data_IF_780328055469
#
_entry.id   IF_780328055469
#
_cell.length_a   1.000
_cell.length_b   1.000
_cell.length_c   1.000
_cell.angle_alpha   90.00
_cell.angle_beta   90.00
_cell.angle_gamma   90.00
#
_symmetry.space_group_name_H-M   'P 1'
#
loop_
_entity.id
_entity.type
_entity.pdbx_description
1 polymer ?
#
# COMPACT_ATOMS: atom_id res chain seq x y z
N UNK A 1 27.44 -10.51 -12.52
CA UNK A 1 27.28 -9.46 -11.36
C UNK A 1 28.84 -9.63 -10.13
N UNK A 2 28.49 -8.86 -9.46
CA UNK A 2 30.02 -8.41 -8.70
C UNK A 2 29.16 -7.94 -7.64
N UNK A 3 29.22 -8.98 -6.65
CA UNK A 3 28.62 -8.63 -5.10
C UNK A 3 29.61 -8.04 -3.97
N UNK A 4 29.57 -7.22 -3.18
CA UNK A 4 30.01 -6.83 -1.62
C UNK A 4 29.45 -7.91 -0.63
N UNK A 5 30.28 -9.27 -0.37
CA UNK A 5 30.39 -9.63 0.54
C UNK A 5 31.28 -9.17 1.88
N UNK A 6 31.13 -9.80 3.02
CA UNK A 6 31.66 -9.88 4.14
C UNK A 6 32.91 -11.51 4.14
N UNK A 7 34.45 -11.64 4.30
CA UNK A 7 34.63 -12.75 4.13
C UNK A 7 34.01 -13.85 4.93
N UNK A 8 33.48 -13.36 5.94
CA UNK A 8 33.01 -14.94 6.87
C UNK A 8 31.27 -14.99 5.82
N UNK A 9 30.63 -14.36 5.03
CA UNK A 9 29.39 -14.06 4.98
C UNK A 9 29.53 -15.54 3.40
N UNK A 10 28.97 -16.68 3.79
CA UNK A 10 28.57 -17.86 2.20
C UNK A 10 27.08 -17.33 2.08
N UNK A 11 26.69 -16.89 1.02
CA UNK A 11 25.64 -16.56 0.28
C UNK A 11 25.01 -17.77 -0.51
N UNK A 12 24.01 -17.96 -0.19
CA UNK A 12 23.33 -19.21 -0.84
C UNK A 12 22.40 -19.24 -1.85
N UNK A 13 22.10 -19.64 -3.14
CA UNK A 13 21.33 -19.13 -4.03
C UNK A 13 20.04 -20.10 -3.24
N UNK A 14 18.65 -19.67 -2.91
CA UNK A 14 17.49 -19.96 -2.87
C UNK A 14 16.96 -19.47 -3.98
N UNK A 15 16.71 -18.47 -5.01
CA UNK A 15 15.63 -18.41 -6.23
C UNK A 15 16.63 -17.91 -7.53
N UNK A 16 16.19 -18.40 -8.51
CA UNK A 16 16.72 -17.66 -9.57
C UNK A 16 15.44 -17.30 -10.83
N UNK A 17 15.06 -16.40 -10.86
CA UNK A 17 13.94 -16.14 -12.27
C UNK A 17 14.70 -16.46 -13.54
N UNK A 18 15.80 -17.39 -14.07
CA UNK A 18 15.90 -17.52 -15.36
C UNK A 18 15.82 -19.48 -14.99
N UNK A 19 15.38 -20.04 -14.02
CA UNK A 19 15.17 -21.35 -13.56
C UNK A 19 13.81 -21.75 -14.53
N UNK A 20 14.01 -22.98 -15.33
CA UNK A 20 13.56 -23.72 -16.16
C UNK A 20 11.89 -23.57 -15.59
N UNK A 21 11.47 -24.03 -14.42
CA UNK A 21 10.43 -24.05 -13.32
C UNK A 21 9.93 -22.67 -13.62
N UNK A 22 10.08 -21.07 -13.55
CA UNK A 22 9.56 -20.19 -13.70
C UNK A 22 9.50 -19.33 -15.42
N UNK A 23 9.53 -20.48 -16.10
CA UNK A 23 9.52 -20.23 -17.58
C UNK A 23 11.29 -19.40 -18.14
N UNK A 24 11.95 -19.56 -17.38
CA UNK A 24 13.55 -19.25 -18.01
C UNK A 24 14.13 -20.39 -18.79
N UNK A 25 15.49 -20.29 -18.93
CA UNK A 25 16.24 -21.47 -19.71
C UNK A 25 17.51 -21.78 -18.67
N UNK A 26 17.54 -21.69 -17.51
CA UNK A 26 17.93 -22.57 -17.13
C UNK A 26 17.89 -23.66 -15.65
N UNK A 27 18.27 -24.74 -15.93
CA UNK A 27 17.92 -25.70 -15.04
C UNK A 27 18.20 -25.60 -13.48
N UNK A 28 16.91 -25.93 -12.99
CA UNK A 28 17.32 -25.56 -11.18
C UNK A 28 18.89 -25.85 -10.70
N UNK A 29 19.86 -25.11 -9.88
CA UNK A 29 21.23 -25.68 -9.83
C UNK A 29 21.45 -24.51 -8.37
N UNK A 30 21.62 -25.85 -7.22
CA UNK A 30 22.53 -25.03 -6.28
C UNK A 30 23.69 -24.08 -6.28
N UNK A 31 23.60 -22.95 -6.02
CA UNK A 31 25.06 -21.64 -6.23
C UNK A 31 25.39 -21.15 -4.71
N UNK A 32 26.50 -21.28 -3.93
CA UNK A 32 27.41 -21.38 -2.92
C UNK A 32 28.34 -19.96 -3.70
N UNK A 33 28.36 -18.94 -2.93
CA UNK A 33 29.49 -17.92 -3.58
C UNK A 33 30.08 -17.95 -2.41
N UNK A 34 31.55 -17.93 -2.67
CA UNK A 34 32.67 -17.39 -2.00
C UNK A 34 33.30 -16.52 -2.32
N UNK A 35 32.98 -15.65 -1.12
CA UNK A 35 33.59 -14.22 -1.07
C UNK A 35 35.50 -14.46 -1.57
N UNK A 36 36.09 -13.25 -2.46
CA UNK A 36 37.27 -12.84 -2.27
C UNK A 36 37.68 -11.29 -2.33
N UNK A 37 38.48 -11.20 -1.55
CA UNK A 37 38.73 -9.65 -0.85
C UNK A 37 37.72 -8.64 -0.84
N UNK A 38 36.39 -9.33 0.21
CA UNK A 38 35.17 -8.93 -0.15
C UNK A 38 34.35 -8.37 -1.16
N UNK A 39 34.32 -9.82 -1.88
CA UNK A 39 33.39 -9.59 -3.30
C UNK A 39 33.08 -10.83 -3.60
N UNK A 40 31.82 -11.43 -4.45
CA UNK A 40 31.68 -12.60 -4.68
C UNK A 40 31.06 -12.27 -6.12
N UNK A 41 31.13 -13.21 -6.96
CA UNK A 41 30.66 -12.74 -8.43
C UNK A 41 30.11 -14.14 -8.89
N UNK A 42 28.80 -14.07 -9.56
CA UNK A 42 28.08 -14.76 -10.03
C UNK A 42 27.49 -14.40 -11.48
N UNK A 43 26.78 -15.12 -11.94
CA UNK A 43 26.75 -15.38 -13.82
C UNK A 43 24.99 -14.86 -13.53
N UNK A 44 24.77 -14.48 -14.70
CA UNK A 44 22.97 -13.80 -14.44
C UNK A 44 22.99 -13.79 -16.22
N UNK A 45 21.52 -14.39 -16.11
CA UNK A 45 21.32 -14.41 -17.89
C UNK A 45 20.59 -12.94 -17.40
N UNK A 46 20.49 -12.68 -19.35
CA UNK A 46 19.97 -11.38 -19.20
C UNK A 46 18.22 -11.19 -18.78
N UNK A 47 18.22 -9.80 -17.76
CA UNK A 47 16.83 -10.57 -17.29
C UNK A 47 16.37 -11.15 -16.49
N UNK A 48 17.20 -11.37 -15.65
CA UNK A 48 17.06 -12.71 -14.29
C UNK A 48 17.46 -11.58 -13.04
N UNK A 49 16.73 -12.13 -12.55
CA UNK A 49 17.11 -12.15 -10.62
C UNK A 49 17.65 -13.08 -9.98
N UNK A 50 18.56 -13.52 -9.02
CA UNK A 50 19.18 -14.21 -8.27
C UNK A 50 19.11 -13.45 -6.47
N UNK A 51 18.06 -14.59 -5.71
CA UNK A 51 18.73 -14.17 -4.39
C UNK A 51 19.31 -15.18 -3.81
N UNK A 52 20.32 -14.63 -2.84
CA UNK A 52 20.98 -15.21 -2.06
C UNK A 52 20.16 -15.26 -0.13
N UNK A 53 20.36 -16.52 0.16
CA UNK A 53 20.22 -16.40 1.61
C UNK A 53 22.02 -16.00 2.18
N UNK A 54 22.52 -14.88 3.18
CA UNK A 54 23.86 -14.53 3.66
C UNK A 54 23.43 -14.97 5.18
N UNK A 55 24.34 -16.73 5.15
CA UNK A 55 24.50 -16.81 6.60
C UNK A 55 26.04 -16.31 7.06
N UNK A 56 26.07 -16.71 8.08
CA UNK A 56 27.90 -16.44 8.83
C UNK A 56 28.73 -17.83 8.74
N UNK A 57 29.87 -17.94 8.74
CA UNK A 57 30.07 -19.35 8.75
C UNK A 57 30.29 -19.41 9.92
N UNK A 58 29.91 -20.89 10.14
CA UNK A 58 30.49 -21.48 11.63
C UNK A 58 31.77 -21.85 11.78
N UNK A 59 32.42 -21.49 12.98
CA UNK A 59 33.58 -21.72 12.89
C UNK A 59 34.20 -23.11 13.20
N UNK A 60 32.99 -24.03 13.20
CA UNK A 60 33.59 -25.42 13.32
C UNK A 60 33.26 -26.37 11.48
N UNK A 61 33.99 -26.21 11.09
CA UNK A 61 34.66 -27.11 10.01
C UNK A 61 35.73 -27.26 9.49
N UNK A 62 36.51 -27.72 10.45
CA UNK A 62 38.05 -28.09 10.24
C UNK A 62 38.12 -29.62 10.29
N UNK A 63 38.45 -30.41 9.36
CA UNK A 63 38.53 -31.97 9.20
C UNK A 63 37.52 -32.55 9.23
N UNK A 64 37.28 -32.89 8.08
CA UNK A 64 37.12 -34.69 7.48
C UNK A 64 37.33 -34.65 6.13
N UNK A 65 38.24 -34.74 4.92
CA UNK A 65 38.26 -35.04 3.38
C UNK A 65 37.97 -36.88 3.88
N UNK A 66 36.77 -37.25 3.35
CA UNK A 66 36.96 -38.83 3.41
C UNK A 66 35.81 -39.17 2.06
N UNK A 67 36.71 -39.59 0.87
CA UNK A 67 36.06 -40.24 -0.21
C UNK A 67 35.19 -41.61 -0.26
N UNK A 68 33.90 -40.96 -0.62
CA UNK A 68 33.30 -42.46 -0.71
C UNK A 68 32.02 -42.35 -1.71
N UNK A 69 31.99 -43.18 -2.76
CA UNK A 69 31.15 -43.44 -3.77
C UNK A 69 30.14 -43.90 -3.81
N UNK A 70 29.11 -43.17 -4.68
CA UNK A 70 27.81 -44.18 -5.34
C UNK A 70 26.52 -44.35 -4.83
N UNK A 71 25.52 -44.12 -4.84
CA UNK A 71 24.15 -44.77 -4.71
C UNK A 71 23.26 -43.87 -5.26
N UNK A 72 22.70 -44.17 -6.15
CA UNK A 72 21.56 -43.36 -7.11
C UNK A 72 20.27 -43.56 -5.89
N UNK A 73 19.49 -42.56 -5.53
CA UNK A 73 18.11 -42.61 -4.47
C UNK A 73 17.10 -41.98 -5.30
N UNK A 74 16.28 -42.45 -4.69
CA UNK A 74 14.65 -42.57 -5.26
C UNK A 74 14.18 -41.08 -5.56
N UNK A 75 13.14 -40.93 -6.15
CA UNK A 75 12.82 -39.31 -6.45
C UNK A 75 12.27 -38.89 -5.06
N UNK A 76 12.45 -37.61 -4.79
CA UNK A 76 12.15 -36.86 -3.49
C UNK A 76 10.28 -36.26 -3.73
N UNK A 77 9.69 -36.82 -3.30
CA UNK A 77 8.27 -35.92 -3.03
C UNK A 77 8.37 -35.04 -2.49
N UNK A 78 7.71 -33.92 -2.78
CA UNK A 78 8.04 -32.20 -1.96
C UNK A 78 7.09 -32.68 -0.78
N UNK A 79 8.18 -32.36 0.14
CA UNK A 79 7.61 -31.83 1.62
C UNK A 79 6.29 -30.62 1.28
N UNK A 80 5.60 -30.90 1.88
CA UNK A 80 4.45 -29.20 2.27
C UNK A 80 5.41 -28.22 3.04
N UNK A 81 5.03 -26.96 2.76
CA UNK A 81 5.97 -25.93 2.75
C UNK A 81 5.79 -25.49 4.42
N UNK A 82 4.58 -25.82 5.28
CA UNK A 82 4.56 -25.81 6.83
C UNK A 82 6.17 -25.95 7.94
N UNK A 83 6.63 -26.99 7.21
CA UNK A 83 7.72 -27.80 7.81
C UNK A 83 9.05 -26.82 7.75
N UNK A 84 9.32 -25.42 6.49
CA UNK A 84 9.84 -24.68 6.79
C UNK A 84 10.21 -23.73 7.66
N UNK A 85 9.08 -23.57 8.58
CA UNK A 85 8.85 -22.27 8.88
C UNK A 85 9.18 -22.87 10.40
N UNK A 86 10.04 -23.73 10.90
CA UNK A 86 10.00 -24.52 11.98
C UNK A 86 11.35 -24.03 12.69
N UNK A 87 12.39 -24.11 11.43
CA UNK A 87 13.88 -23.97 11.85
C UNK A 87 14.87 -22.90 11.69
N UNK A 88 14.25 -22.02 10.65
CA UNK A 88 14.85 -20.68 10.98
C UNK A 88 14.94 -19.90 11.99
N UNK A 89 15.69 -20.30 12.65
CA UNK A 89 16.14 -19.14 13.96
C UNK A 89 16.87 -17.64 13.81
N UNK A 90 16.35 -17.36 12.73
CA UNK A 90 16.31 -15.58 12.23
C UNK A 90 15.81 -15.34 13.29
N UNK A 91 16.67 -14.25 14.56
CA UNK A 91 16.24 -13.95 15.48
C UNK A 91 15.55 -12.84 14.52
N UNK A 92 14.40 -12.37 14.56
CA UNK A 92 13.92 -10.83 14.00
C UNK A 92 13.75 -9.67 15.07
N UNK A 93 14.20 -8.90 14.48
CA UNK A 93 14.54 -7.84 15.40
C UNK A 93 13.72 -7.07 15.68
N UNK A 94 12.81 -6.79 17.17
CA UNK A 94 11.83 -6.52 17.40
C UNK A 94 11.10 -5.04 16.51
N UNK A 95 10.98 -5.13 15.92
CA UNK A 95 10.50 -4.16 14.90
C UNK A 95 8.46 -4.09 15.17
N UNK A 96 8.09 -2.37 14.33
CA UNK A 96 6.63 -2.69 14.59
C UNK A 96 6.11 -3.78 13.69
N UNK A 97 4.62 -4.17 13.82
CA UNK A 97 4.36 -4.88 12.68
C UNK A 97 4.17 -4.94 11.73
N UNK A 98 3.97 -3.44 11.12
CA UNK A 98 4.14 -2.59 9.93
C UNK A 98 5.56 -2.73 8.97
N UNK A 99 6.59 -3.21 9.55
CA UNK A 99 8.21 -3.45 9.70
C UNK A 99 8.12 -5.01 8.50
N UNK A 100 6.89 -5.63 8.90
CA UNK A 100 6.35 -6.94 7.81
C UNK A 100 5.57 -7.03 6.83
N UNK A 101 4.58 -5.66 7.03
CA UNK A 101 3.44 -5.69 6.11
C UNK A 101 3.18 -5.77 5.34
N UNK A 102 2.86 -6.89 4.16
CA UNK A 102 2.63 -7.27 2.73
C UNK A 102 1.25 -7.11 2.68
N UNK A 103 1.03 -5.70 1.98
CA UNK A 103 -0.27 -5.71 1.92
C UNK A 103 -1.06 -5.85 0.74
N UNK A 104 -2.29 -5.99 0.79
CA UNK A 104 -3.44 -6.01 -0.14
C UNK A 104 -4.52 -4.55 -0.10
N UNK A 105 -4.24 -3.94 -1.25
CA UNK A 105 -4.92 -2.51 -1.45
C UNK A 105 -6.52 -2.88 -2.17
N UNK A 106 -7.52 -2.56 -1.02
CA UNK A 106 -8.73 -2.55 -2.06
C UNK A 106 -8.83 -1.34 -2.29
N UNK A 107 -9.52 -0.81 -3.19
CA UNK A 107 -10.68 -0.03 -3.78
C UNK A 107 -11.88 -0.34 -3.24
N UNK A 108 -12.51 0.33 -2.17
CA UNK A 108 -14.17 -0.53 -1.99
C UNK A 108 -15.00 -0.43 -2.79
N UNK A 109 -15.75 0.87 -3.53
CA UNK A 109 -16.78 0.98 -4.93
C UNK A 109 -16.29 0.28 -5.70
N UNK A 110 -15.07 0.34 -6.39
CA UNK A 110 -14.64 -0.18 -7.43
C UNK A 110 -15.14 -1.92 -6.85
N UNK A 111 -14.06 -2.74 -6.41
CA UNK A 111 -13.96 -3.60 -6.23
C UNK A 111 -14.68 -4.51 -5.95
N UNK A 112 -15.96 -3.82 -5.08
CA UNK A 112 -17.71 -4.65 -4.42
C UNK A 112 -18.53 -4.35 -5.80
N UNK A 113 -18.13 -3.41 -6.90
CA UNK A 113 -19.53 -3.10 -8.19
C UNK A 113 -20.16 -2.16 -7.37
N UNK A 114 -20.03 -1.44 -6.45
CA UNK A 114 -20.99 -0.20 -6.59
C UNK A 114 -21.34 0.65 -6.66
N UNK A 115 -22.89 0.93 -6.89
CA UNK A 115 -23.08 2.56 -8.16
C UNK A 115 -22.09 3.78 -7.86
N UNK A 116 -21.90 4.00 -9.08
CA UNK A 116 -21.45 5.26 -9.21
C UNK A 116 -21.26 6.30 -8.09
N UNK A 117 -23.02 6.80 -7.89
CA UNK A 117 -23.27 7.61 -6.88
C UNK A 117 -24.30 6.95 -6.53
N UNK A 118 -24.33 7.80 -5.46
CA UNK A 118 -25.15 7.54 -4.28
C UNK A 118 -26.42 8.19 -4.10
N UNK A 119 -27.25 7.48 -4.17
CA UNK A 119 -28.88 7.97 -4.47
C UNK A 119 -29.36 7.82 -3.50
N UNK A 120 -28.97 7.50 -2.20
CA UNK A 120 -29.39 7.36 -0.83
C UNK A 120 -30.00 5.35 -1.10
N UNK A 121 -31.20 5.35 -0.56
CA UNK A 121 -32.00 4.05 -0.69
C UNK A 121 -31.91 3.26 -1.62
N UNK A 122 -31.91 3.77 -3.21
CA UNK A 122 -31.65 3.05 -4.35
C UNK A 122 -30.88 2.28 -4.27
N UNK A 123 -29.47 2.88 -3.58
CA UNK A 123 -28.06 2.35 -4.20
C UNK A 123 -27.52 1.79 -2.57
N UNK A 124 -28.43 1.34 -1.67
CA UNK A 124 -28.17 0.87 -0.85
C UNK A 124 -27.15 -0.77 -0.92
N UNK A 125 -26.84 -0.98 -0.13
CA UNK A 125 -26.24 -3.03 -0.27
C UNK A 125 -25.61 -3.22 0.82
N UNK A 126 -25.33 -4.70 0.63
CA UNK A 126 -23.91 -5.07 1.92
C UNK A 126 -22.80 -5.80 1.03
N UNK A 127 -22.52 -5.02 0.18
CA UNK A 127 -21.36 -5.57 -1.17
C UNK A 127 -20.09 -5.59 -0.43
N UNK A 128 -19.88 -5.03 0.66
CA UNK A 128 -18.25 -5.29 1.36
C UNK A 128 -18.45 -6.89 1.93
N UNK A 129 -19.67 -7.48 1.84
CA UNK A 129 -19.47 -8.78 2.25
C UNK A 129 -18.56 -9.83 1.14
N UNK A 130 -18.72 -9.15 0.00
CA UNK A 130 -17.87 -9.79 -1.22
C UNK A 130 -16.80 -10.10 -0.52
N UNK A 131 -15.67 -9.16 0.14
CA UNK A 131 -14.81 -9.56 0.81
C UNK A 131 -14.89 -11.05 1.47
N UNK A 132 -15.34 -11.26 1.81
CA UNK A 132 -15.13 -12.25 3.18
C UNK A 132 -15.26 -13.78 1.94
N UNK A 133 -15.43 -13.66 1.17
CA UNK A 133 -15.19 -15.37 -0.15
C UNK A 133 -14.16 -15.26 -0.49
N UNK A 134 -13.26 -14.09 -0.08
CA UNK A 134 -12.02 -13.81 -0.32
C UNK A 134 -11.06 -13.96 0.01
N UNK A 135 -11.18 -14.36 1.29
CA UNK A 135 -10.62 -15.12 2.69
C UNK A 135 -9.08 -15.80 2.50
N UNK A 136 -9.64 -16.83 1.70
CA UNK A 136 -8.70 -17.91 0.69
C UNK A 136 -7.61 -17.31 0.37
N UNK A 137 -8.19 -16.96 -0.51
CA UNK A 137 -7.42 -16.06 -1.87
C UNK A 137 -6.21 -15.20 -1.19
N UNK A 138 -6.38 -14.08 -0.59
CA UNK A 138 -5.54 -13.72 0.87
C UNK A 138 -5.01 -14.43 1.21
N UNK A 139 -5.01 -15.30 1.44
CA UNK A 139 -4.05 -16.04 2.78
C UNK A 139 -3.05 -16.94 1.66
N UNK A 140 -3.46 -17.06 0.68
CA UNK A 140 -2.95 -18.37 -0.56
C UNK A 140 -1.70 -16.74 -1.05
N UNK A 141 -2.32 -15.86 -1.52
CA UNK A 141 -1.41 -14.69 -1.59
C UNK A 141 0.22 -14.17 -0.78
N UNK A 142 -0.25 -14.75 0.42
CA UNK A 142 1.00 -14.85 1.62
C UNK A 142 0.46 -12.70 2.58
N UNK A 143 -0.10 -12.38 2.14
CA UNK A 143 -0.79 -10.65 2.22
C UNK A 143 -0.97 -10.72 3.98
N UNK A 144 -0.21 -10.04 4.99
CA UNK A 144 -1.42 -10.03 6.11
C UNK A 144 -1.85 -8.44 6.13
N UNK A 145 -2.07 -7.59 5.74
CA UNK A 145 -2.58 -6.44 5.56
C UNK A 145 -3.65 -6.30 5.00
N UNK A 146 -4.79 -5.76 4.93
CA UNK A 146 -5.70 -5.14 3.95
C UNK A 146 -5.65 -3.62 4.25
N UNK A 147 -5.45 -3.00 3.39
CA UNK A 147 -5.50 -1.45 3.22
C UNK A 147 -6.93 -1.53 2.34
N UNK A 148 -8.07 -0.39 2.56
CA UNK A 148 -9.18 -0.22 2.30
C UNK A 148 -9.24 1.21 1.81
N UNK A 149 -9.42 1.57 0.81
CA UNK A 149 -9.43 2.65 0.26
C UNK A 149 -10.98 3.44 0.93
N UNK A 150 -11.21 4.42 0.43
CA UNK A 150 -12.60 5.27 1.44
C UNK A 150 -13.79 4.22 1.53
N UNK A 151 -13.93 4.20 2.88
CA UNK A 151 -14.91 3.46 3.56
C UNK A 151 -16.63 4.09 3.62
N UNK A 152 -16.22 5.63 4.37
CA UNK A 152 -16.86 6.53 4.91
C UNK A 152 -17.96 7.11 3.37
N UNK A 153 -19.40 7.54 4.49
CA UNK A 153 -20.34 7.67 3.12
C UNK A 153 -20.15 8.94 2.30
N UNK A 154 -20.24 8.74 1.11
CA UNK A 154 -20.05 9.79 0.40
C UNK A 154 -20.56 10.07 -0.71
N UNK A 155 -20.53 11.04 -1.51
CA UNK A 155 -21.52 11.10 -3.08
C UNK A 155 -21.45 10.37 -4.07
N UNK A 156 -19.87 10.22 -4.18
CA UNK A 156 -19.39 9.51 -5.90
C UNK A 156 -18.13 9.13 -5.48
N UNK A 157 -17.22 9.13 -5.68
CA UNK A 157 -15.89 8.24 -5.49
C UNK A 157 -15.00 7.88 -4.10
N UNK A 158 -15.73 8.48 -2.43
CA UNK A 158 -15.25 8.03 -1.80
C UNK A 158 -14.52 9.31 -1.01
N UNK A 159 -13.43 10.07 -1.82
CA UNK A 159 -13.08 10.64 -1.50
C UNK A 159 -13.71 12.21 -0.69
N UNK A 160 -14.94 12.29 -1.42
CA UNK A 160 -16.05 13.15 -1.57
C UNK A 160 -16.28 12.84 0.16
N UNK A 161 -15.96 12.79 1.25
CA UNK A 161 -16.67 11.93 2.20
C UNK A 161 -17.76 13.27 2.60
N UNK A 162 -18.81 12.56 2.84
CA UNK A 162 -20.56 13.27 3.73
C UNK A 162 -20.42 13.23 5.13
N UNK A 163 -20.13 11.86 5.96
CA UNK A 163 -20.12 11.26 7.16
C UNK A 163 -18.98 10.87 7.44
N UNK A 164 -18.16 10.64 8.30
CA UNK A 164 -16.84 10.05 8.68
C UNK A 164 -17.39 9.04 9.79
N UNK A 165 -18.61 9.01 10.13
CA UNK A 165 -19.29 8.33 11.35
C UNK A 165 -20.49 7.37 10.81
N UNK A 166 -20.93 7.34 9.56
CA UNK A 166 -21.31 6.51 9.05
C UNK A 166 -20.38 5.97 7.63
N UNK A 167 -20.52 4.14 7.65
CA UNK A 167 -20.22 3.73 6.36
C UNK A 167 -20.87 3.78 5.12
N UNK A 168 -19.73 3.91 3.88
CA UNK A 168 -20.95 4.03 2.73
C UNK A 168 -22.12 3.02 2.55
N UNK A 169 -22.94 3.79 2.35
CA UNK A 169 -24.61 3.03 2.44
C UNK A 169 -24.51 2.08 0.88
N UNK A 170 -23.83 2.30 -0.14
CA UNK A 170 -23.58 1.30 -0.69
C UNK A 170 -22.90 0.50 -1.35
N UNK A 171 -21.80 0.19 0.07
CA UNK A 171 -20.90 -0.63 0.44
C UNK A 171 -21.71 -2.06 1.52
N UNK A 172 -21.86 -0.99 2.38
CA UNK A 172 -23.02 -1.53 3.51
C UNK A 172 -23.11 -1.04 4.53
N UNK A 173 -23.99 -1.62 5.78
CA UNK A 173 -24.19 -1.09 7.14
C UNK A 173 -22.86 -1.11 7.95
N UNK A 174 -22.76 -0.53 9.33
CA UNK A 174 -21.67 -0.31 10.13
C UNK A 174 -21.48 -2.07 10.61
N UNK A 175 -22.73 -2.60 10.55
CA UNK A 175 -22.68 -4.35 11.28
C UNK A 175 -22.01 -4.73 10.19
N UNK A 176 -22.44 -4.94 8.62
CA UNK A 176 -21.55 -5.38 7.37
C UNK A 176 -20.37 -5.62 7.66
N UNK A 177 -19.25 -4.22 7.78
CA UNK A 177 -17.91 -3.67 8.45
C UNK A 177 -18.11 -4.35 9.21
N UNK A 178 -18.40 -4.55 10.41
CA UNK A 178 -17.62 -5.28 11.50
C UNK A 178 -17.84 -6.98 11.52
N UNK A 179 -18.87 -6.90 10.95
CA UNK A 179 -18.58 -8.66 10.19
C UNK A 179 -17.08 -9.00 9.28
N UNK A 180 -17.39 -8.06 7.98
CA UNK A 180 -16.00 -8.19 7.18
C UNK A 180 -14.57 -8.37 8.35
N UNK A 181 -14.61 -6.88 8.94
CA UNK A 181 -13.42 -7.02 9.62
C UNK A 181 -12.70 -7.59 10.67
N UNK A 182 -14.23 -8.37 11.47
CA UNK A 182 -13.77 -9.45 12.48
C UNK A 182 -13.20 -10.58 12.01
N UNK A 183 -14.16 -10.98 10.56
CA UNK A 183 -13.41 -12.24 10.27
C UNK A 183 -11.92 -11.95 9.11
N UNK A 184 -11.58 -10.73 8.89
CA UNK A 184 -9.93 -10.85 8.39
C UNK A 184 -9.35 -10.57 9.79
N UNK A 185 -9.93 -9.99 11.23
CA UNK A 185 -8.76 -9.99 12.15
C UNK A 185 -8.37 -11.82 12.85
N UNK A 186 -10.08 -12.13 12.78
CA UNK A 186 -9.49 -13.68 13.10
C UNK A 186 -9.19 -14.58 12.26
N UNK A 187 -9.06 -13.91 10.84
CA UNK A 187 -7.99 -14.86 10.05
C UNK A 187 -6.47 -14.12 9.94
N UNK A 188 -5.94 -13.54 10.83
CA UNK A 188 -4.84 -13.01 11.31
C UNK A 188 -4.51 -11.28 10.17
N UNK A 189 -5.50 -11.05 9.89
CA UNK A 189 -5.37 -9.54 8.84
C UNK A 189 -5.16 -8.19 9.89
N UNK A 190 -4.18 -7.54 9.51
CA UNK A 190 -4.17 -6.29 9.94
C UNK A 190 -5.29 -5.29 8.75
N UNK A 191 -5.64 -4.34 9.67
CA UNK A 191 -6.77 -3.39 8.55
C UNK A 191 -6.22 -2.09 8.59
N UNK A 192 -5.96 -1.71 7.54
CA UNK A 192 -5.76 -0.32 7.32
C UNK A 192 -6.93 0.69 6.47
N UNK A 193 -7.32 1.75 7.12
CA UNK A 193 -8.40 2.79 6.37
C UNK A 193 -8.22 3.74 5.99
N UNK A 194 -8.50 4.58 4.72
CA UNK A 194 -8.13 5.89 4.30
C UNK A 194 -8.68 6.71 5.06
N UNK A 195 -8.04 7.49 5.58
CA UNK A 195 -8.23 9.04 6.42
C UNK A 195 -8.34 10.19 5.07
N UNK A 196 -9.45 10.47 4.75
CA UNK A 196 -9.54 11.40 3.79
C UNK A 196 -9.69 13.15 4.78
N UNK A 197 -8.25 13.71 5.27
CA UNK A 197 -9.17 14.47 6.44
C UNK A 197 -8.52 15.95 5.52
N UNK A 198 -7.94 15.97 4.73
CA UNK A 198 -7.33 17.41 4.25
C UNK A 198 -8.63 18.00 3.36
N UNK A 199 -9.81 17.10 3.05
CA UNK A 199 -10.75 17.80 2.36
C UNK A 199 -12.38 17.20 2.83
N UNK A 200 -13.22 17.49 2.25
CA UNK A 200 -14.87 16.87 2.58
C UNK A 200 -15.58 17.19 1.39
N UNK A 201 -16.48 16.11 1.20
CA UNK A 201 -17.49 16.68 0.15
C UNK A 201 -18.70 17.52 0.20
N UNK A 202 -19.30 18.44 -0.97
CA UNK A 202 -20.54 19.27 -0.69
C UNK A 202 -21.67 18.72 0.42
N UNK A 203 -21.73 17.30 0.33
CA UNK A 203 -22.44 16.48 0.95
C UNK A 203 -22.42 16.75 2.64
N UNK A 204 -21.00 17.00 3.07
CA UNK A 204 -20.87 17.24 4.50
C UNK A 204 -21.72 18.01 5.28
N UNK A 205 -22.00 17.80 6.48
CA UNK A 205 -23.37 18.45 7.17
C UNK A 205 -23.03 19.58 7.47
N UNK A 206 -22.21 19.57 7.89
CA UNK A 206 -21.45 21.55 8.28
C UNK A 206 -21.45 22.39 7.39
N UNK A 207 -20.74 21.48 6.23
CA UNK A 207 -20.86 22.66 4.54
C UNK A 207 -21.92 22.69 4.53
N UNK A 208 -23.07 22.17 4.30
CA UNK A 208 -24.32 21.72 3.82
C UNK A 208 -25.31 23.04 4.77
N UNK A 209 -25.21 23.15 6.33
CA UNK A 209 -25.41 23.86 6.82
C UNK A 209 -24.69 25.63 6.47
N UNK A 210 -23.18 25.76 6.23
CA UNK A 210 -23.21 26.90 5.98
C UNK A 210 -23.10 27.61 4.32
N UNK A 211 -23.83 26.42 3.24
CA UNK A 211 -24.71 26.46 2.68
C UNK A 211 -26.10 27.20 2.47
N UNK A 212 -26.80 26.78 3.45
CA UNK A 212 -28.05 27.37 4.12
C UNK A 212 -27.79 28.79 4.67
N UNK A 213 -26.89 29.26 5.49
CA UNK A 213 -27.02 29.86 6.39
C UNK A 213 -26.22 30.91 6.56
N UNK A 214 -25.43 31.30 5.29
CA UNK A 214 -24.25 31.67 4.68
C UNK A 214 -23.42 32.12 6.75
N UNK A 215 -23.57 33.37 6.12
CA UNK A 215 -22.38 33.94 7.72
C UNK A 215 -22.76 33.43 8.94
N UNK A 216 -24.22 33.08 8.91
CA UNK A 216 -25.07 32.77 10.45
C UNK A 216 -24.33 31.60 10.31
N UNK A 217 -23.54 30.46 9.83
CA UNK A 217 -23.51 28.80 10.26
C UNK A 217 -22.50 29.42 11.43
N UNK A 218 -22.45 28.07 12.31
CA UNK A 218 -21.15 28.19 13.15
C UNK A 218 -20.43 27.54 12.46
N UNK A 219 -20.31 26.78 11.36
CA UNK A 219 -19.29 25.80 10.86
C UNK A 219 -18.92 27.02 10.44
N UNK A 220 -19.37 27.89 9.96
CA UNK A 220 -18.23 28.90 8.62
C UNK A 220 -16.53 28.98 8.82
N UNK A 221 -15.86 28.82 9.85
CA UNK A 221 -14.84 28.55 10.16
C UNK A 221 -14.22 27.19 10.13
N UNK A 222 -14.74 26.33 10.09
CA UNK A 222 -14.68 24.85 9.91
C UNK A 222 -13.67 24.90 8.49
N UNK A 223 -14.10 25.48 7.14
CA UNK A 223 -13.28 25.93 6.20
C UNK A 223 -12.47 26.90 6.05
N UNK A 224 -11.43 26.26 4.94
CA UNK A 224 -11.02 27.60 4.72
C UNK A 224 -10.90 28.82 4.23
N UNK A 225 -10.39 29.54 3.94
CA UNK A 225 -10.87 31.00 3.47
C UNK A 225 -12.52 31.33 3.06
N UNK A 226 -13.27 30.79 3.49
CA UNK A 226 -14.13 31.32 3.47
C UNK A 226 -14.44 32.72 3.56
N UNK A 227 -15.03 33.10 1.75
CA UNK A 227 -15.50 34.91 1.35
C UNK A 227 -16.79 34.97 1.08
N UNK A 228 -17.38 35.67 1.87
CA UNK A 228 -18.67 35.87 1.76
C UNK A 228 -18.66 37.79 0.65
N UNK A 229 -19.73 37.65 -0.25
CA UNK A 229 -19.72 38.32 -1.51
C UNK A 229 -19.14 38.21 -2.75
N UNK A 230 -18.53 36.63 -2.80
CA UNK A 230 -18.03 35.47 -3.89
C UNK A 230 -19.24 34.96 -4.22
N UNK A 231 -18.69 33.89 -5.42
CA UNK A 231 -19.41 32.95 -6.00
C UNK A 231 -18.15 31.76 -6.37
N UNK A 232 -18.65 30.59 -6.32
CA UNK A 232 -18.24 29.51 -6.78
C UNK A 232 -18.73 29.32 -8.50
N UNK A 233 -18.07 28.73 -9.28
CA UNK A 233 -18.57 27.57 -10.50
C UNK A 233 -19.80 27.14 -10.16
N UNK A 234 -20.00 26.45 -9.37
CA UNK A 234 -20.80 25.66 -8.31
C UNK A 234 -22.32 26.21 -8.01
N UNK A 235 -22.27 27.57 -7.75
CA UNK A 235 -23.62 28.47 -7.49
C UNK A 235 -23.52 29.20 -5.88
N UNK A 236 -22.56 28.75 -5.19
CA UNK A 236 -22.74 28.96 -3.78
C UNK A 236 -22.20 30.27 -3.63
N UNK A 237 -23.09 31.54 -2.90
CA UNK A 237 -22.92 32.68 -2.34
C UNK A 237 -21.50 33.18 -1.83
N UNK A 238 -20.87 32.21 -1.62
CA UNK A 238 -19.11 32.24 -0.77
C UNK A 238 -18.29 31.89 -1.83
N UNK A 239 -17.10 32.06 -1.66
CA UNK A 239 -16.00 31.19 -2.33
C UNK A 239 -15.42 30.35 -0.90
N UNK A 240 -14.23 29.21 -1.27
CA UNK A 240 -13.43 28.72 -0.50
C UNK A 240 -12.26 28.35 -1.15
N UNK A 241 -11.40 27.76 -0.19
CA UNK A 241 -10.21 26.95 -0.38
C UNK A 241 -11.13 25.25 -1.07
N UNK A 242 -9.83 24.76 -1.51
CA UNK A 242 -10.38 23.79 -2.46
C UNK A 242 -9.26 22.69 -2.57
N UNK A 243 -9.34 21.36 -2.94
CA UNK A 243 -8.49 20.54 -3.13
C UNK A 243 -8.31 20.73 -4.68
N UNK A 244 -6.79 21.12 -4.85
CA UNK A 244 -6.80 21.25 -6.24
C UNK A 244 -7.19 22.18 -7.45
N UNK A 245 -7.86 23.21 -7.00
CA UNK A 245 -9.17 23.80 -7.47
C UNK A 245 -10.00 22.90 -8.25
N UNK A 246 -10.76 21.59 -7.40
CA UNK A 246 -11.72 20.51 -7.24
C UNK A 246 -12.90 21.80 -6.24
N UNK A 247 -14.17 22.70 -6.65
CA UNK A 247 -15.27 22.88 -6.13
C UNK A 247 -15.88 22.07 -5.44
N UNK A 248 -15.73 20.54 -5.62
CA UNK A 248 -16.36 19.90 -5.12
C UNK A 248 -15.97 18.88 -3.47
N UNK A 249 -14.71 19.45 -3.53
CA UNK A 249 -14.09 18.96 -2.58
C UNK A 249 -13.52 20.18 -2.09
N UNK A 250 -14.12 20.42 -0.70
CA UNK A 250 -13.86 21.42 0.10
C UNK A 250 -12.87 21.59 0.86
N UNK A 251 -11.73 22.11 1.50
CA UNK A 251 -10.63 22.19 1.77
C UNK A 251 -11.39 22.27 3.69
N UNK A 252 -10.83 21.37 4.32
CA UNK A 252 -11.07 21.52 5.85
C UNK A 252 -9.93 22.27 6.45
N UNK A 253 -10.25 23.45 7.38
CA UNK A 253 -9.48 24.06 8.43
C UNK A 253 -9.05 23.74 9.16
N UNK A 254 -7.97 22.45 9.45
CA UNK A 254 -7.05 22.08 10.91
C UNK A 254 -6.35 22.88 11.55
N UNK A 255 -6.80 23.95 11.51
CA UNK A 255 -6.15 24.90 12.29
C UNK A 255 -7.75 25.09 13.73
N UNK A 256 -8.51 24.62 12.99
CA UNK A 256 -9.81 24.65 13.84
C UNK A 256 -10.16 23.52 14.84
N UNK A 257 -9.99 23.73 16.39
CA UNK A 257 -10.10 22.39 17.20
C UNK A 257 -11.13 21.68 17.03
N UNK A 258 -12.06 22.53 16.65
CA UNK A 258 -13.36 21.76 16.59
C UNK A 258 -13.17 20.73 15.44
N UNK A 259 -12.74 20.88 13.76
CA UNK A 259 -12.99 20.30 12.97
C UNK A 259 -11.61 19.14 13.56
N UNK A 260 -10.71 19.15 14.18
CA UNK A 260 -9.52 18.09 14.61
C UNK A 260 -10.44 17.73 15.44
N UNK A 261 -10.94 17.91 16.69
CA UNK A 261 -12.01 17.06 17.61
C UNK A 261 -12.83 16.21 17.03
N UNK A 262 -13.54 16.38 15.83
CA UNK A 262 -14.36 15.81 14.91
C UNK A 262 -13.88 14.69 14.77
N UNK A 263 -12.45 15.07 13.82
CA UNK A 263 -11.51 14.35 12.79
C UNK A 263 -11.57 13.04 13.64
N UNK A 264 -10.67 13.46 14.89
CA UNK A 264 -10.32 12.45 15.70
C UNK A 264 -11.16 11.77 16.66
N UNK A 265 -12.09 12.53 17.29
CA UNK A 265 -13.35 11.71 17.59
C UNK A 265 -14.14 10.43 16.13
N UNK A 266 -13.55 10.84 14.99
CA UNK A 266 -14.19 9.41 14.24
C UNK A 266 -13.04 8.48 14.32
N UNK A 267 -11.69 8.72 14.21
CA UNK A 267 -10.66 7.98 13.95
C UNK A 267 -10.84 7.17 15.09
N UNK A 268 -11.09 7.70 16.58
CA UNK A 268 -11.41 6.57 17.40
C UNK A 268 -12.67 5.90 17.66
N UNK A 269 -13.73 6.15 17.13
CA UNK A 269 -15.03 5.57 16.76
C UNK A 269 -14.49 3.87 15.86
N UNK A 270 -13.78 4.44 15.02
CA UNK A 270 -13.34 3.68 13.46
C UNK A 270 -12.20 2.75 14.34
N UNK A 271 -11.32 2.93 15.49
CA UNK A 271 -10.47 2.04 16.32
C UNK A 271 -11.59 1.24 17.32
N UNK A 272 -12.09 1.80 17.76
CA UNK A 272 -13.28 1.20 18.84
C UNK A 272 -14.44 0.49 18.26
N UNK A 273 -14.63 0.50 16.90
CA UNK A 273 -15.90 -0.29 16.83
C UNK A 273 -15.23 -1.21 15.74
N UNK A 274 -14.00 -1.01 14.57
CA UNK A 274 -13.99 -2.20 13.50
C UNK A 274 -12.59 -2.35 13.80
N UNK A 275 -11.72 -1.99 15.28
CA UNK A 275 -10.45 -2.77 15.82
C UNK A 275 -9.18 -2.95 14.09
N UNK A 276 -9.13 -1.43 14.28
CA UNK A 276 -8.09 -1.04 12.94
C UNK A 276 -7.11 -1.18 13.06
N UNK A 277 -6.04 -1.03 12.50
CA UNK A 277 -4.12 -1.01 12.90
C UNK A 277 -3.87 -0.25 12.26
N UNK A 278 -3.91 0.71 11.33
CA UNK A 278 -3.29 1.98 10.85
C UNK A 278 -4.61 2.63 9.56
N UNK A 279 -3.74 4.20 9.12
CA UNK A 279 -4.25 5.09 8.39
C UNK A 279 -3.49 5.03 7.15
N UNK A 280 -4.15 4.99 6.18
CA UNK A 280 -3.28 5.79 4.99
C UNK A 280 -3.80 7.71 5.36
N UNK A 281 -3.49 7.93 4.83
CA UNK A 281 -3.37 9.57 4.81
C UNK A 281 -3.69 10.37 3.70
N UNK A 282 -4.91 10.43 2.80
CA UNK A 282 -5.36 11.29 1.60
C UNK A 282 -4.58 12.20 1.29
N UNK A 283 -3.86 12.78 0.04
CA UNK A 283 -3.16 13.93 -0.05
C UNK A 283 -2.29 14.78 1.20
N UNK A 284 -1.77 13.73 1.69
CA UNK A 284 -1.09 14.04 2.64
C UNK A 284 0.06 15.20 2.60
N UNK A 285 0.26 15.64 1.55
CA UNK A 285 1.48 16.66 1.45
C UNK A 285 0.24 18.52 1.71
N UNK A 286 -0.90 17.95 1.36
CA UNK A 286 -1.80 19.37 1.36
C UNK A 286 -2.65 19.42 3.00
N UNK A 287 -1.85 18.47 3.67
CA UNK A 287 -2.29 18.50 5.20
C UNK A 287 -1.84 19.15 6.38
N UNK A 288 -1.93 20.16 7.13
CA UNK A 288 -0.82 20.69 8.20
C UNK A 288 -0.26 19.42 8.79
N UNK A 289 0.90 20.50 8.92
CA UNK A 289 1.83 18.99 9.67
C UNK A 289 1.56 18.87 11.13
N UNK A 290 0.64 20.18 11.88
CA UNK A 290 0.68 19.83 13.08
C UNK A 290 -0.45 19.10 13.42
N UNK A 291 -1.50 19.08 12.71
CA UNK A 291 -2.27 17.94 12.53
C UNK A 291 -1.88 16.48 12.23
N UNK A 292 -0.74 16.00 12.15
CA UNK A 292 -0.05 14.89 11.89
C UNK A 292 0.66 14.72 13.30
N UNK A 293 1.00 15.88 13.76
CA UNK A 293 1.48 15.62 15.56
C UNK A 293 0.44 14.66 16.37
N UNK A 294 -0.82 15.81 16.42
CA UNK A 294 -2.01 15.17 16.77
C UNK A 294 -1.98 14.17 17.14
N UNK A 295 -3.00 13.48 15.46
CA UNK A 295 -3.01 12.19 14.80
C UNK A 295 -2.47 11.16 15.48
N UNK A 296 -0.52 11.56 15.48
CA UNK A 296 0.14 10.54 16.21
C UNK A 296 0.18 10.25 17.45
N UNK A 297 0.29 10.97 18.09
CA UNK A 297 -0.24 11.06 19.52
C UNK A 297 -1.32 10.12 20.12
N UNK A 298 -2.21 11.33 19.20
CA UNK A 298 -3.89 10.63 20.18
C UNK A 298 -3.95 9.08 19.40
N UNK A 299 -3.39 8.71 18.02
CA UNK A 299 -3.76 7.03 17.51
C UNK A 299 -2.78 6.57 18.76
N UNK A 300 -1.72 6.67 18.61
CA UNK A 300 -0.49 5.81 19.73
C UNK A 300 -1.51 5.73 21.29
N UNK A 301 -2.05 6.81 21.63
CA UNK A 301 -3.08 6.15 23.07
C UNK A 301 -3.89 5.56 22.72
N UNK A 302 -4.57 5.55 21.35
CA UNK A 302 -5.58 4.55 21.15
C UNK A 302 -5.24 3.02 21.21
N UNK A 303 -4.20 2.61 20.61
CA UNK A 303 -3.56 1.48 19.93
C UNK A 303 -2.19 1.70 19.65
N UNK A 304 -1.19 0.90 20.81
CA UNK A 304 -0.18 0.61 20.14
C UNK A 304 0.41 0.53 19.22
N UNK A 305 1.55 0.78 18.47
CA UNK A 305 1.55 0.41 16.97
C UNK A 305 0.85 0.53 15.92
N UNK A 306 -0.18 1.78 16.16
CA UNK A 306 -0.80 2.03 15.01
C UNK A 306 -0.04 2.68 13.52
N UNK A 307 -0.76 2.07 12.53
CA UNK A 307 0.33 2.80 11.38
C UNK A 307 -0.10 4.30 11.01
N UNK A 308 0.35 4.80 10.83
CA UNK A 308 0.23 6.14 9.87
C UNK A 308 0.91 5.68 8.99
N UNK A 309 0.63 5.72 7.43
CA UNK A 309 0.96 5.62 6.23
C UNK A 309 0.62 7.20 5.44
N UNK A 310 1.16 7.99 4.41
CA UNK A 310 0.58 9.11 3.91
C UNK A 310 1.07 8.90 2.06
N UNK A 311 -0.31 9.51 1.59
CA UNK A 311 0.31 9.45 0.21
C UNK A 311 1.25 11.09 -0.07
N UNK A 312 2.36 10.76 -0.04
CA UNK A 312 3.20 11.73 -0.86
C UNK A 312 3.48 11.37 -2.47
N UNK A 313 3.72 12.12 -3.49
CA UNK A 313 3.40 11.95 -4.56
C UNK A 313 5.17 12.46 -5.01
N UNK A 314 5.44 13.71 -4.37
CA UNK A 314 6.54 14.09 -4.63
C UNK A 314 7.35 14.81 -3.31
N UNK A 315 8.52 15.33 -3.27
CA UNK A 315 9.58 16.00 -2.22
C UNK A 315 10.08 14.92 -1.66
N UNK A 316 10.53 15.39 -0.24
CA UNK A 316 11.69 15.01 0.32
C UNK A 316 10.65 14.48 1.56
N UNK A 317 10.39 13.11 1.36
CA UNK A 317 9.48 11.66 2.26
C UNK A 317 10.01 12.46 3.93
N UNK A 318 10.82 12.59 4.34
CA UNK A 318 11.43 12.84 5.72
C UNK A 318 10.65 13.80 6.21
N UNK A 319 10.04 14.80 5.17
CA UNK A 319 9.31 16.05 5.72
C UNK A 319 7.67 15.60 6.78
N UNK A 320 7.38 14.36 5.96
CA UNK A 320 6.27 13.70 6.61
C UNK A 320 6.44 12.27 7.51
N UNK A 321 7.83 11.49 6.74
CA UNK A 321 7.63 10.26 7.31
C UNK A 321 9.01 10.48 8.48
N UNK A 322 8.77 10.94 9.76
CA UNK A 322 9.47 11.15 10.48
C UNK A 322 8.69 10.52 12.29
N UNK A 323 9.72 10.53 13.29
CA UNK A 323 8.94 10.06 14.56
C UNK A 323 8.07 10.86 15.00
N UNK A 324 7.72 11.98 14.87
CA UNK A 324 6.59 12.69 15.29
C UNK A 324 5.61 12.72 14.51
N UNK A 325 5.34 12.63 13.01
CA UNK A 325 4.27 12.42 12.02
C UNK A 325 3.71 11.03 11.46
N UNK A 326 3.93 10.66 10.71
CA UNK A 326 3.89 9.28 9.69
C UNK A 326 4.93 8.46 9.90
N UNK A 327 5.02 6.92 9.92
CA UNK A 327 5.60 5.92 9.77
C UNK A 327 6.58 5.55 8.33
N UNK A 328 5.59 5.71 7.45
CA UNK A 328 5.57 6.07 6.21
C UNK A 328 4.93 6.77 5.09
N UNK A 329 5.51 6.69 3.98
CA UNK A 329 4.76 7.55 2.79
C UNK A 329 4.76 6.99 1.64
N UNK A 330 3.97 7.06 0.80
CA UNK A 330 4.32 6.39 -0.63
C UNK A 330 5.12 6.54 -1.35
N UNK A 331 5.89 5.76 -2.14
CA UNK A 331 7.40 5.22 -2.42
C UNK A 331 6.94 5.82 -4.53
N UNK A 332 6.08 6.84 -4.67
CA UNK A 332 5.82 7.12 -6.44
C UNK A 332 7.64 7.12 -7.09
N UNK A 333 8.64 7.27 -6.49
CA UNK A 333 9.83 7.36 -7.45
C UNK A 333 10.23 6.00 -7.92
N UNK A 334 10.32 5.32 -6.73
CA UNK A 334 10.41 3.46 -7.16
C UNK A 334 9.36 3.04 -8.29
N UNK A 335 7.59 3.27 -7.68
CA UNK A 335 6.88 2.87 -8.63
C UNK A 335 7.41 3.44 -10.51
N UNK A 336 7.67 4.74 -10.93
CA UNK A 336 8.20 4.66 -11.97
C UNK A 336 9.43 4.24 -12.26
N UNK A 337 10.37 3.84 -11.43
CA UNK A 337 11.43 3.45 -12.21
C UNK A 337 11.34 2.11 -12.14
N UNK A 338 10.53 1.14 -11.55
CA UNK A 338 10.13 -0.44 -11.97
C UNK A 338 9.84 0.22 -13.61
N UNK A 339 8.65 0.31 -13.62
CA UNK A 339 8.15 0.02 -15.29
C UNK A 339 8.62 0.51 -15.93
N UNK A 340 9.07 2.04 -16.01
CA UNK A 340 10.38 2.20 -17.19
C UNK A 340 10.98 1.83 -17.08
N UNK A 341 12.02 1.38 -16.32
CA UNK A 341 13.07 0.10 -16.29
C UNK A 341 13.11 -0.95 -17.05
N UNK A 342 12.04 -1.58 -17.21
CA UNK A 342 11.29 -2.91 -17.79
C UNK A 342 11.64 -2.24 -19.06
N UNK A 343 10.58 -1.33 -19.04
CA UNK A 343 10.01 -0.82 -20.52
C UNK A 343 11.20 -0.58 -21.38
N UNK A 344 12.09 0.48 -20.85
CA UNK A 344 13.20 0.42 -22.05
C UNK A 344 14.58 -0.16 -21.92
N UNK A 345 14.82 -1.10 -20.83
CA UNK A 345 15.86 -2.41 -20.62
C UNK A 345 16.79 -2.03 -20.00
N UNK A 346 16.32 -1.13 -19.16
CA UNK A 346 17.30 -0.36 -18.61
C UNK A 346 17.51 0.12 -17.04
N UNK A 347 17.50 -1.42 -16.33
CA UNK A 347 17.66 -0.77 -14.58
C UNK A 347 18.56 0.12 -14.08
N UNK A 348 19.28 0.88 -14.55
CA UNK A 348 20.10 2.35 -13.90
C UNK A 348 19.57 3.00 -13.53
N UNK A 349 18.30 3.54 -14.21
CA UNK A 349 17.13 4.05 -13.13
C UNK A 349 16.94 3.55 -11.38
N UNK A 350 16.26 2.44 -11.81
CA UNK A 350 16.10 1.78 -10.60
C UNK A 350 16.81 1.57 -9.59
N UNK A 351 18.21 1.24 -9.98
CA UNK A 351 18.90 0.96 -9.08
C UNK A 351 20.07 2.16 -8.92
N UNK A 352 20.07 3.46 -9.38
CA UNK A 352 20.24 4.48 -8.66
C UNK A 352 19.09 5.10 -7.55
N UNK A 353 17.40 4.79 -7.82
CA UNK A 353 17.04 5.45 -6.80
C UNK A 353 16.70 4.17 -5.31
N UNK A 354 16.75 3.07 -5.59
CA UNK A 354 17.28 2.27 -4.72
C UNK A 354 18.42 2.36 -4.04
N UNK A 355 19.86 2.51 -4.41
CA UNK A 355 20.92 3.13 -4.00
C UNK A 355 21.13 3.87 -3.18
N UNK A 356 20.03 5.36 -4.08
CA UNK A 356 19.80 6.92 -3.37
C UNK A 356 19.17 6.66 -2.13
N UNK A 357 18.24 5.94 -1.91
CA UNK A 357 17.18 5.72 -0.86
C UNK A 357 17.59 4.77 0.14
N UNK A 358 18.02 3.77 -0.04
CA UNK A 358 18.15 3.06 0.88
C UNK A 358 19.67 2.12 0.74
N UNK A 359 20.99 2.20 -0.13
CA UNK A 359 21.73 1.80 0.56
C UNK A 359 22.91 2.70 1.88
N UNK A 360 23.11 2.35 2.67
CA UNK A 360 24.29 2.85 3.55
C UNK A 360 24.34 4.01 3.62
N UNK A 361 24.03 5.52 3.88
CA UNK A 361 24.05 6.34 3.85
C UNK A 361 23.56 7.36 3.08
N UNK A 362 22.30 6.22 2.16
CA UNK A 362 20.92 6.85 1.35
C UNK A 362 19.98 7.57 2.20
N UNK A 363 19.31 8.47 1.41
CA UNK A 363 18.47 9.36 2.05
C UNK A 363 17.33 9.20 2.81
N UNK A 364 16.98 7.93 2.44
CA UNK A 364 15.91 6.92 3.29
C UNK A 364 16.04 5.51 3.77
N UNK A 365 17.23 5.10 4.23
CA UNK A 365 18.10 4.74 5.22
C UNK A 365 17.25 3.91 5.81
N UNK A 366 16.99 4.41 6.63
CA UNK A 366 16.16 4.03 7.99
C UNK A 366 14.61 3.79 7.70
N UNK A 367 13.83 4.10 6.59
CA UNK A 367 12.57 4.84 6.29
C UNK A 367 11.84 3.64 5.54
N UNK A 368 10.54 2.72 6.01
CA UNK A 368 9.97 1.78 5.19
C UNK A 368 9.11 2.43 4.54
N UNK A 369 9.16 2.67 3.55
CA UNK A 369 8.33 3.46 2.46
C UNK A 369 7.36 2.57 1.82
N UNK A 370 6.00 2.67 1.57
CA UNK A 370 4.81 2.17 0.86
C UNK A 370 5.30 1.88 -0.57
N UNK A 371 5.95 0.87 -1.11
CA UNK A 371 5.86 0.69 -2.30
C UNK A 371 4.53 -0.18 -3.16
N UNK A 372 4.38 0.48 -4.54
CA UNK A 372 3.44 -0.70 -5.03
C UNK A 372 4.01 -0.36 -6.61
N UNK A 373 3.15 -1.23 -7.54
CA UNK A 373 3.49 -1.10 -9.12
C UNK A 373 1.72 -0.20 -9.63
N UNK A 374 1.05 -0.19 -8.93
CA UNK A 374 -0.11 0.78 -9.61
C UNK A 374 -1.10 0.53 -7.90
N UNK A 375 -2.24 1.63 -7.95
CA UNK A 375 -2.96 1.99 -7.10
C UNK A 375 -4.32 2.21 -7.92
N UNK A 376 -5.28 2.97 -6.92
CA UNK A 376 -6.28 3.11 -7.53
C UNK A 376 -6.35 4.49 -8.60
N UNK A 377 -5.18 5.39 -8.49
CA UNK A 377 -5.10 6.65 -9.09
C UNK A 377 -3.77 6.65 -9.79
N UNK A 378 -3.31 5.59 -10.61
CA UNK A 378 -2.58 5.46 -11.88
C UNK A 378 -3.19 4.64 -12.53
N UNK A 379 -2.19 4.47 -13.90
CA UNK A 379 -2.79 2.93 -14.41
C UNK A 379 -2.12 2.11 -14.29
N UNK A 380 -2.71 0.65 -14.74
CA UNK A 380 -2.80 -0.67 -14.44
C UNK A 380 -1.07 -1.09 -14.76
N UNK A 381 -0.38 -1.74 -13.84
CA UNK A 381 0.76 -1.89 -14.51
C UNK A 381 0.92 -2.83 -15.64
N UNK A 382 0.11 -3.59 -15.63
CA UNK A 382 0.06 -4.70 -16.96
C UNK A 382 -0.24 -3.75 -18.18
N UNK A 383 -1.05 -2.38 -17.75
CA UNK A 383 -1.09 -1.78 -18.72
C UNK A 383 0.24 -0.17 -18.99
N UNK A 384 1.14 -0.40 -18.21
CA UNK A 384 2.29 0.55 -18.18
C UNK A 384 3.15 -0.37 -18.93
N UNK A 385 3.46 -1.66 -18.45
CA UNK A 385 4.48 -2.34 -19.32
C UNK A 385 4.41 -2.90 -20.56
N UNK A 386 5.48 -2.26 -21.57
CA UNK A 386 5.41 -2.87 -22.88
C UNK A 386 5.43 -4.19 -23.41
N UNK A 387 6.02 -5.26 -22.31
CA UNK A 387 6.14 -6.41 -22.52
C UNK A 387 5.35 -7.21 -21.39
N UNK A 388 4.49 -7.78 -21.07
CA UNK A 388 3.81 -8.78 -20.65
C UNK A 388 4.49 -10.17 -19.70
N UNK A 389 5.48 -10.21 -20.28
CA UNK A 389 6.27 -11.18 -19.29
C UNK A 389 6.76 -10.44 -18.19
N UNK A 390 7.49 -9.01 -18.62
CA UNK A 390 7.88 -8.24 -16.81
C UNK A 390 7.17 -8.13 -16.08
N UNK A 391 5.83 -8.59 -16.01
CA UNK A 391 5.39 -8.48 -14.80
C UNK A 391 5.37 -9.50 -13.68
N UNK A 392 6.05 -10.67 -13.80
CA UNK A 392 6.75 -11.26 -12.65
C UNK A 392 7.96 -10.72 -12.22
N UNK A 393 8.81 -10.13 -13.37
CA UNK A 393 9.96 -9.53 -12.63
C UNK A 393 9.67 -8.08 -11.92
N UNK A 394 8.96 -7.30 -12.57
CA UNK A 394 8.42 -5.95 -11.71
C UNK A 394 7.82 -6.35 -10.43
N UNK A 395 6.86 -7.45 -10.01
CA UNK A 395 6.28 -7.90 -8.62
C UNK A 395 8.03 -8.86 -8.37
N UNK A 396 8.63 -9.23 -8.56
CA UNK A 396 9.99 -9.73 -7.92
C UNK A 396 10.29 -8.53 -7.32
N UNK A 397 10.56 -7.60 -8.36
CA UNK A 397 11.70 -6.59 -7.37
C UNK A 397 10.64 -5.87 -6.54
N UNK A 398 9.37 -5.86 -6.72
CA UNK A 398 8.66 -5.15 -5.70
C UNK A 398 8.94 -5.79 -3.91
N UNK A 399 8.43 -7.36 -4.07
CA UNK A 399 8.52 -7.60 -2.99
C UNK A 399 9.84 -7.69 -2.37
N UNK A 400 10.81 -8.26 -3.44
CA UNK A 400 12.59 -7.84 -2.61
C UNK A 400 13.43 -6.27 -2.41
N UNK A 401 12.82 -5.03 -2.87
CA UNK A 401 13.54 -3.84 -2.26
C UNK A 401 12.99 -3.84 -0.97
N UNK A 402 13.66 -2.94 -0.16
CA UNK A 402 13.43 -2.24 0.84
C UNK A 402 12.52 -1.64 0.99
N UNK A 403 11.06 -1.68 2.15
CA UNK A 403 9.78 -0.89 2.57
C UNK A 403 9.02 -2.06 2.58
N UNK A 404 7.66 -1.32 2.68
CA UNK A 404 6.26 -2.02 2.26
C UNK A 404 6.00 -2.61 0.93
N UNK A 405 5.83 -3.71 0.63
CA UNK A 405 5.52 -3.84 -0.66
C UNK A 405 3.49 -3.99 -0.37
N UNK A 406 3.13 -3.40 -1.77
CA UNK A 406 1.57 -3.60 -1.90
C UNK A 406 1.28 -4.23 -3.09
N UNK A 407 0.00 -5.22 -3.22
CA UNK A 407 -0.30 -5.54 -3.95
C UNK A 407 -1.87 -4.71 -4.58
N UNK A 408 -2.51 -3.92 -5.40
CA UNK A 408 -3.26 -3.78 -5.69
C UNK A 408 -4.47 -4.79 -6.25
N UNK A 409 -5.58 -4.75 -5.97
CA UNK A 409 -6.47 -5.75 -6.34
C UNK A 409 -6.82 -5.78 -7.44
N UNK A 410 -6.76 -7.01 -8.23
CA UNK A 410 -6.70 -7.48 -9.26
C UNK A 410 -5.45 -7.61 -10.62
N UNK A 411 -4.09 -6.78 -9.77
CA UNK A 411 -2.88 -6.91 -10.19
C UNK A 411 -2.04 -8.32 -10.09
N UNK A 412 -2.40 -8.75 -9.38
CA UNK A 412 -2.16 -10.68 -9.73
C UNK A 412 -2.67 -11.35 -10.13
N UNK A 413 -3.57 -10.83 -11.13
CA UNK A 413 -4.76 -11.23 -12.52
C UNK A 413 -3.63 -10.78 -13.94
N UNK A 414 -2.91 -9.66 -13.72
CA UNK A 414 -2.60 -8.97 -14.45
C UNK A 414 -3.37 -8.19 -15.29
N UNK A 415 -4.36 -8.07 -14.63
CA UNK A 415 -5.84 -7.25 -15.69
C UNK A 415 -5.08 -5.62 -16.17
N UNK A 416 -5.84 -5.35 -17.13
CA UNK A 416 -5.40 -3.80 -18.13
C UNK A 416 -6.44 -2.54 -17.40
N UNK A 417 -6.08 -1.50 -17.30
CA UNK A 417 -6.63 -0.32 -17.37
C UNK A 417 -5.65 0.59 -17.28
N UNK A 418 -6.46 1.54 -18.03
CA UNK A 418 -5.61 2.69 -18.58
C UNK A 418 -7.16 3.96 -18.31
N UNK A 419 -6.54 5.03 -17.32
CA UNK A 419 -7.32 6.54 -17.29
C UNK A 419 -7.35 7.09 -18.03
N UNK A 420 -8.67 7.49 -18.14
CA UNK A 420 -9.00 8.48 -19.26
C UNK A 420 -9.02 9.57 -18.72
N UNK A 421 -9.68 10.72 -19.28
CA UNK A 421 -9.89 12.12 -19.33
C UNK A 421 -11.47 12.54 -18.69
N UNK A 422 -11.79 13.32 -17.48
CA UNK A 422 -13.34 13.78 -17.21
C UNK A 422 -13.29 13.25 -15.76
N UNK A 423 -14.82 13.03 -15.20
CA UNK A 423 -15.29 12.83 -13.99
C UNK A 423 -14.66 11.28 -13.72
N UNK A 424 -15.00 10.81 -14.69
CA UNK A 424 -14.74 9.25 -14.88
C UNK A 424 -13.64 8.46 -15.33
N UNK A 425 -12.60 9.92 -14.91
CA UNK A 425 -10.85 9.43 -15.51
C UNK A 425 -10.72 7.99 -14.92
N UNK A 426 -10.93 7.80 -13.92
CA UNK A 426 -10.38 6.58 -12.80
C UNK A 426 -11.06 4.87 -12.92
N UNK A 427 -12.21 5.35 -13.25
CA UNK A 427 -13.44 3.96 -13.03
C UNK A 427 -12.37 2.67 -14.25
N UNK A 428 -11.57 2.75 -15.19
CA UNK A 428 -10.85 1.55 -15.76
C UNK A 428 -10.26 1.23 -15.16
N UNK A 429 -9.22 1.96 -14.13
CA UNK A 429 -8.58 1.08 -13.14
C UNK A 429 -8.88 0.55 -11.52
N UNK A 430 -10.62 0.96 -11.47
CA UNK A 430 -10.95 0.61 -10.53
C UNK A 430 -12.37 -0.59 -10.90
N UNK A 431 -11.72 -1.21 -11.39
CA UNK A 431 -13.32 -2.56 -12.10
C UNK A 431 -13.73 -3.41 -10.49
N UNK A 432 -14.56 -3.95 -11.08
CA UNK A 432 -15.26 -4.83 -10.26
C UNK A 432 -14.68 -5.73 -9.82
N UNK A 433 -14.36 -6.98 -8.52
CA UNK A 433 -13.51 -8.02 -8.74
C UNK A 433 -13.64 -8.97 -9.59
N UNK A 434 -15.14 -9.06 -9.94
CA UNK A 434 -15.45 -10.32 -10.29
C UNK A 434 -15.01 -10.31 -11.87
N UNK A 435 -14.87 -9.08 -12.52
CA UNK A 435 -14.19 -8.59 -13.53
C UNK A 435 -12.43 -8.93 -13.98
N UNK A 436 -12.44 -8.68 -12.86
CA UNK A 436 -10.23 -8.46 -12.83
C UNK A 436 -10.22 -10.02 -12.31
N UNK A 437 -11.01 -10.88 -12.09
CA UNK A 437 -10.51 -12.43 -12.14
C UNK A 437 -10.92 -12.72 -13.53
N UNK A 438 -12.30 -12.68 -13.83
CA UNK A 438 -12.46 -12.94 -15.21
C UNK A 438 -11.42 -12.99 -16.19
N UNK A 439 -10.84 -11.96 -16.19
CA UNK A 439 -9.74 -11.06 -17.67
C UNK A 439 -8.60 -11.88 -17.70
#
# INVERSE_FOLDING_TARGET
MTLPLAEDEKPELVFDTDWMEFGGATPKQDEVLTAQNGRAVTKMAAFSAKFFVVGKRDEEETDNMGADTTEAGEPITAEPIEKLSENSSVKLVDGAWFDRAVVYHIYPLGYCGAPQYNEGEKTQGSRILKVLDRIGHLKALGVNTIYFGPVFESLWHGYDTSDYYRTDSRLGSMKDFQKVFRALKENGFKIVLDGVFNHVGRGFEPFRDLQEKGEASIYKDWFCNVHFGSSTPLGDAFSYDTWQGNWELVKLNLKNKAVVDHLLGAVKMWVETFDIDGLRLDAADCIDKEFFKQLKVYTQGLKKDFWLMGEIIHGDYKMWANPDMMHSVTNYECWKGIYSSHNDKNYFEIAHSLRRQFAKGGIYENLRLYNFLDNHDVNRIASLLKNPADLENAYTMLFCMPGIPSVYYGSEWGIAGVKTSGKEADLPVRPPIEEAEAA
#
